data_IF_296025650662
#
_entry.id   IF_296025650662
#
_cell.length_a   1.000
_cell.length_b   1.000
_cell.length_c   1.000
_cell.angle_alpha   90.00
_cell.angle_beta   90.00
_cell.angle_gamma   90.00
#
_symmetry.space_group_name_H-M   'P 1'
#
loop_
_entity.id
_entity.type
_entity.pdbx_description
1 polymer ?
#
# COMPACT_ATOMS: atom_id res chain seq x y z
N UNK A 1 58.56 23.09 21.31
CA UNK A 1 57.03 22.36 21.72
C UNK A 1 55.85 21.84 20.87
N UNK A 2 56.02 20.87 20.24
CA UNK A 2 54.33 20.11 20.12
C UNK A 2 54.52 20.26 17.96
N UNK A 3 54.37 19.17 17.34
CA UNK A 3 54.44 19.50 16.05
C UNK A 3 53.38 18.68 15.46
N UNK A 4 52.91 19.38 14.04
CA UNK A 4 52.35 18.42 13.19
C UNK A 4 52.07 17.16 13.53
N UNK A 5 50.59 16.73 12.85
CA UNK A 5 50.34 15.84 11.69
C UNK A 5 48.96 16.00 11.27
N UNK A 6 49.24 15.71 9.62
CA UNK A 6 48.31 15.49 8.35
C UNK A 6 47.79 13.48 8.54
N UNK A 7 46.50 13.30 8.50
CA UNK A 7 46.20 12.24 7.77
C UNK A 7 45.96 11.89 6.63
N UNK A 8 46.09 10.98 5.32
CA UNK A 8 45.77 10.09 4.71
C UNK A 8 44.88 10.75 3.45
N UNK A 9 45.47 10.60 2.15
CA UNK A 9 44.88 10.19 1.11
C UNK A 9 44.72 8.95 1.10
N UNK A 10 43.74 8.40 0.69
CA UNK A 10 43.47 6.80 -0.05
C UNK A 10 42.97 6.89 -1.46
N UNK A 11 43.84 6.96 -2.63
CA UNK A 11 43.57 6.47 -3.32
C UNK A 11 43.05 5.18 -3.90
N UNK A 12 41.87 4.90 -4.65
CA UNK A 12 41.20 3.57 -5.10
C UNK A 12 41.67 4.07 -6.35
N UNK A 13 42.02 2.79 -7.11
CA UNK A 13 42.30 2.83 -8.96
C UNK A 13 41.04 1.72 -9.42
N UNK A 14 40.32 2.58 -9.33
CA UNK A 14 38.88 1.86 -11.02
C UNK A 14 40.04 1.47 -11.90
N UNK A 15 40.29 -0.05 -11.97
CA UNK A 15 40.69 -0.17 -12.99
C UNK A 15 39.13 -0.78 -14.27
N UNK A 16 38.96 -0.10 -15.16
CA UNK A 16 37.98 -0.44 -16.17
C UNK A 16 39.06 -1.70 -16.99
N UNK A 17 38.38 -2.86 -17.11
CA UNK A 17 39.25 -3.91 -17.78
C UNK A 17 38.18 -4.35 -18.98
N UNK A 18 38.43 -3.52 -20.48
CA UNK A 18 37.25 -4.01 -21.86
C UNK A 18 37.93 -5.56 -21.86
N UNK A 19 36.96 -6.40 -22.06
CA UNK A 19 37.10 -7.46 -22.82
C UNK A 19 36.53 -7.60 -24.20
N UNK A 20 37.48 -7.99 -24.77
CA UNK A 20 37.13 -8.54 -26.60
C UNK A 20 37.02 -10.24 -26.46
N UNK A 21 36.37 -10.65 -27.48
CA UNK A 21 35.51 -11.95 -27.39
C UNK A 21 36.20 -13.09 -27.83
N UNK A 22 35.69 -14.14 -27.12
CA UNK A 22 36.00 -15.85 -27.31
C UNK A 22 36.05 -16.58 -26.43
N UNK A 23 35.56 -17.99 -26.28
CA UNK A 23 34.76 -18.94 -27.26
C UNK A 23 34.24 -19.50 -26.31
N UNK A 24 32.96 -19.95 -27.10
CA UNK A 24 32.08 -21.30 -26.73
C UNK A 24 32.14 -22.49 -26.61
N UNK A 25 31.36 -23.27 -25.34
CA UNK A 25 31.89 -24.14 -24.85
C UNK A 25 30.65 -25.42 -25.75
N UNK A 26 30.15 -26.72 -25.66
CA UNK A 26 29.33 -27.79 -27.01
C UNK A 26 28.14 -28.13 -26.03
N UNK A 27 27.19 -29.16 -27.09
CA UNK A 27 26.33 -29.39 -26.80
C UNK A 27 26.34 -30.44 -25.73
N UNK A 28 25.00 -30.74 -25.57
CA UNK A 28 24.46 -32.08 -25.10
C UNK A 28 24.79 -33.16 -24.16
N UNK A 29 23.96 -33.35 -23.04
CA UNK A 29 24.03 -34.61 -22.69
C UNK A 29 22.14 -34.73 -22.01
N UNK A 30 21.35 -35.33 -22.36
CA UNK A 30 20.08 -36.08 -21.80
C UNK A 30 20.46 -36.94 -20.36
N UNK A 31 19.36 -37.03 -19.72
CA UNK A 31 19.09 -37.87 -19.26
C UNK A 31 17.97 -37.76 -18.34
N UNK A 32 16.61 -39.04 -18.36
CA UNK A 32 15.23 -38.76 -17.42
C UNK A 32 16.11 -39.19 -16.11
N UNK A 33 14.88 -39.07 -15.28
CA UNK A 33 14.59 -39.76 -14.18
C UNK A 33 14.04 -39.14 -13.02
N UNK A 34 12.99 -39.82 -12.75
CA UNK A 34 11.62 -39.51 -12.20
C UNK A 34 12.51 -39.85 -10.40
N UNK A 35 12.58 -39.27 -9.31
CA UNK A 35 12.87 -39.55 -7.86
C UNK A 35 11.86 -38.48 -7.41
N UNK A 36 11.15 -38.60 -6.33
CA UNK A 36 10.84 -38.23 -5.08
C UNK A 36 12.08 -38.48 -4.21
N UNK A 37 11.84 -37.15 -3.41
CA UNK A 37 12.99 -37.51 -2.10
C UNK A 37 12.46 -36.41 -1.37
N UNK A 38 12.09 -37.57 -0.09
CA UNK A 38 11.67 -36.84 0.94
C UNK A 38 12.67 -36.12 1.83
N UNK A 39 13.23 -35.03 2.41
CA UNK A 39 14.13 -35.09 3.76
C UNK A 39 13.92 -34.38 4.75
N UNK A 40 13.59 -34.87 5.96
CA UNK A 40 13.50 -34.04 7.42
C UNK A 40 14.53 -33.47 7.96
N UNK A 41 14.41 -32.18 7.90
CA UNK A 41 14.88 -31.26 8.87
C UNK A 41 13.86 -30.18 9.28
N UNK A 42 13.17 -30.70 9.89
CA UNK A 42 12.13 -29.60 10.69
C UNK A 42 12.12 -29.72 12.28
N UNK A 43 13.23 -29.19 12.67
CA UNK A 43 12.94 -28.88 13.97
C UNK A 43 15.11 -28.31 14.60
N UNK A 44 14.85 -27.14 14.72
CA UNK A 44 15.97 -26.13 15.43
C UNK A 44 16.21 -24.89 14.69
N UNK A 45 15.96 -23.40 15.17
CA UNK A 45 16.49 -22.42 15.32
C UNK A 45 15.10 -21.89 15.39
N UNK A 46 14.42 -21.42 16.38
CA UNK A 46 14.11 -20.67 17.22
C UNK A 46 13.96 -20.33 18.59
N UNK A 47 14.93 -19.36 18.61
CA UNK A 47 15.56 -18.64 19.52
C UNK A 47 16.42 -17.25 19.36
N UNK A 48 16.30 -16.62 19.89
CA UNK A 48 16.97 -15.08 20.12
C UNK A 48 17.36 -14.91 18.05
N UNK A 49 16.13 -13.95 18.39
CA UNK A 49 16.57 -12.05 18.11
C UNK A 49 14.61 -11.45 18.14
N UNK A 50 14.83 -10.63 18.97
CA UNK A 50 13.82 -9.95 18.86
C UNK A 50 14.20 -8.31 19.03
N UNK A 51 12.86 -7.62 18.07
CA UNK A 51 13.62 -6.14 18.15
C UNK A 51 13.87 -6.04 16.49
N UNK A 52 13.64 -5.22 15.63
CA UNK A 52 12.49 -4.36 15.69
C UNK A 52 11.42 -4.32 14.65
N UNK A 53 10.48 -3.18 15.25
CA UNK A 53 8.99 -3.49 14.45
C UNK A 53 8.53 -2.77 13.42
N UNK A 54 7.79 -2.31 12.89
CA UNK A 54 6.96 -1.77 12.14
C UNK A 54 5.84 -3.02 11.68
N UNK A 55 4.38 -3.50 12.65
CA UNK A 55 3.07 -4.13 12.00
C UNK A 55 2.23 -3.42 12.54
N UNK A 56 1.51 -2.89 11.45
CA UNK A 56 -0.18 -2.19 12.00
C UNK A 56 -0.57 -3.35 11.67
N UNK A 57 -1.40 -3.39 13.12
CA UNK A 57 -2.58 -4.64 13.14
C UNK A 57 -3.84 -3.85 12.84
N UNK A 58 -4.63 -4.26 12.10
CA UNK A 58 -6.21 -4.48 12.08
C UNK A 58 -6.67 -5.36 12.62
N UNK A 59 -7.18 -4.94 13.65
CA UNK A 59 -7.81 -6.41 14.10
C UNK A 59 -9.44 -6.58 13.69
N UNK A 60 -9.74 -7.90 12.27
CA UNK A 60 -11.33 -8.08 12.12
C UNK A 60 -11.34 -9.43 12.38
N UNK A 61 -12.39 -9.35 13.83
CA UNK A 61 -12.37 -11.12 14.06
C UNK A 61 -13.47 -11.51 13.25
N UNK A 62 -13.29 -13.13 13.01
CA UNK A 62 -14.49 -13.72 12.82
C UNK A 62 -14.72 -15.07 13.25
N UNK A 63 -15.35 -16.09 14.10
CA UNK A 63 -15.15 -17.15 13.99
C UNK A 63 -15.57 -18.25 12.85
N UNK A 64 -14.69 -19.20 12.55
CA UNK A 64 -15.43 -20.12 11.80
C UNK A 64 -16.32 -21.38 12.57
N UNK A 65 -17.51 -21.35 11.86
CA UNK A 65 -18.23 -22.69 12.29
C UNK A 65 -17.91 -23.74 11.36
N UNK A 66 -17.83 -25.26 11.59
CA UNK A 66 -18.49 -26.21 10.79
C UNK A 66 -17.79 -27.76 11.33
N UNK A 67 -18.77 -28.13 11.98
CA UNK A 67 -18.64 -29.91 11.16
C UNK A 67 -18.19 -30.74 12.85
N UNK A 68 -20.02 -31.43 12.97
CA UNK A 68 -19.88 -32.39 13.73
C UNK A 68 -19.73 -33.56 13.73
N UNK A 69 -19.47 -34.23 14.88
CA UNK A 69 -19.37 -35.93 15.59
C UNK A 69 -19.05 -36.56 17.08
N UNK A 70 -19.78 -36.90 17.51
CA UNK A 70 -19.96 -37.54 18.79
C UNK A 70 -18.39 -38.61 18.82
N UNK A 71 -18.07 -38.82 20.13
CA UNK A 71 -18.53 -39.24 21.63
C UNK A 71 -17.40 -39.55 22.13
N UNK A 72 -17.67 -39.49 23.83
CA UNK A 72 -17.32 -39.88 25.25
C UNK A 72 -16.24 -39.35 25.05
N UNK A 73 -16.44 -39.13 27.05
CA UNK A 73 -15.23 -39.17 28.34
C UNK A 73 -14.21 -37.69 28.80
N UNK A 74 -15.17 -37.90 30.04
CA UNK A 74 -14.56 -37.01 31.19
C UNK A 74 -14.59 -35.31 31.43
N UNK A 75 -15.61 -35.07 32.45
CA UNK A 75 -15.98 -33.70 33.30
C UNK A 75 -14.75 -32.74 32.84
N UNK A 76 -15.07 -31.40 32.57
CA UNK A 76 -14.57 -30.79 32.21
C UNK A 76 -14.56 -29.64 33.47
N UNK A 77 -13.01 -28.92 33.87
CA UNK A 77 -12.66 -27.88 34.36
C UNK A 77 -13.88 -26.88 35.16
N UNK A 78 -14.81 -27.04 34.54
CA UNK A 78 -15.76 -25.42 35.12
C UNK A 78 -15.97 -25.26 36.49
N UNK A 79 -15.81 -26.57 37.46
CA UNK A 79 -16.46 -26.28 38.44
C UNK A 79 -15.50 -25.94 39.72
N UNK A 80 -14.50 -25.37 39.42
CA UNK A 80 -13.44 -25.11 40.69
C UNK A 80 -12.90 -23.87 40.31
N UNK A 81 -13.90 -22.56 39.58
CA UNK A 81 -13.04 -20.82 39.79
C UNK A 81 -14.59 -20.45 40.45
N UNK A 82 -15.93 -21.44 40.73
CA UNK A 82 -16.98 -20.73 41.16
C UNK A 82 -16.73 -20.91 42.74
N UNK A 83 -16.46 -21.69 43.53
CA UNK A 83 -15.51 -21.72 45.17
C UNK A 83 -14.71 -21.31 45.84
N UNK A 84 -13.87 -20.15 44.89
CA UNK A 84 -12.82 -19.44 45.85
C UNK A 84 -13.38 -17.97 46.34
N UNK A 85 -14.45 -17.59 45.63
CA UNK A 85 -14.85 -16.32 45.63
C UNK A 85 -15.68 -15.30 46.44
N UNK A 86 -16.32 -17.26 47.34
CA UNK A 86 -17.10 -17.17 48.69
C UNK A 86 -16.47 -17.45 49.82
N UNK A 87 -15.24 -17.65 50.20
CA UNK A 87 -14.25 -17.57 51.07
C UNK A 87 -13.58 -16.81 51.89
N UNK A 88 -13.39 -15.44 51.61
CA UNK A 88 -12.24 -14.42 51.76
C UNK A 88 -13.21 -13.35 51.95
N UNK A 89 -14.44 -12.63 52.47
CA UNK A 89 -15.04 -11.49 52.99
C UNK A 89 -14.83 -11.63 54.19
N UNK A 90 -13.89 -11.09 54.90
CA UNK A 90 -13.88 -10.75 56.20
C UNK A 90 -14.10 -9.24 56.41
N UNK A 91 -14.77 -8.93 57.74
CA UNK A 91 -15.21 -7.56 57.94
C UNK A 91 -14.50 -6.45 56.87
N UNK A 92 -15.10 -5.47 57.00
CA UNK A 92 -14.57 -4.22 56.45
C UNK A 92 -13.86 -3.40 57.32
N UNK A 93 -12.69 -3.04 56.40
CA UNK A 93 -11.65 -1.77 57.08
C UNK A 93 -12.19 -0.75 56.06
N UNK A 94 -12.45 0.22 57.05
CA UNK A 94 -12.64 1.82 56.01
C UNK A 94 -11.32 2.28 55.19
N UNK A 95 -11.93 2.36 54.15
CA UNK A 95 -10.94 2.99 52.37
C UNK A 95 -10.68 3.59 53.13
N UNK A 96 -9.30 4.41 53.20
CA UNK A 96 -8.65 5.16 53.09
C UNK A 96 -8.43 5.77 51.92
N UNK A 97 -9.36 7.05 51.56
CA UNK A 97 -9.36 7.94 50.64
C UNK A 97 -7.72 9.00 50.82
N UNK A 98 -7.06 8.03 50.33
CA UNK A 98 -5.75 8.92 50.37
C UNK A 98 -6.20 9.83 49.48
N UNK A 99 -6.49 11.29 49.35
CA UNK A 99 -6.52 12.53 48.51
C UNK A 99 -5.15 12.68 47.33
N UNK A 100 -5.56 12.42 46.54
CA UNK A 100 -4.39 12.69 45.37
C UNK A 100 -4.28 13.77 45.62
N UNK A 101 -3.28 14.43 45.81
CA UNK A 101 -2.91 16.07 46.36
C UNK A 101 -2.82 16.45 44.95
N UNK A 102 -3.80 17.49 44.27
CA UNK A 102 -3.71 17.88 43.14
C UNK A 102 -2.35 18.98 43.02
N UNK A 103 -1.77 18.41 41.92
CA UNK A 103 -0.54 19.54 41.31
C UNK A 103 -1.13 20.97 41.78
N UNK A 104 -0.31 21.56 41.58
CA UNK A 104 -0.80 23.32 41.71
C UNK A 104 -1.29 23.09 40.55
N UNK A 105 -2.96 23.97 40.69
CA UNK A 105 -3.82 23.88 39.83
C UNK A 105 -3.30 24.95 38.36
N UNK A 106 -3.17 24.30 37.80
CA UNK A 106 -3.28 24.90 36.31
C UNK A 106 -4.20 26.25 36.05
N UNK A 107 -3.64 27.47 36.35
CA UNK A 107 -4.56 28.44 36.11
C UNK A 107 -5.85 28.28 35.25
N UNK A 108 -7.01 28.50 35.39
CA UNK A 108 -7.98 28.04 34.57
C UNK A 108 -7.82 28.32 33.01
N UNK A 109 -7.99 27.96 32.06
CA UNK A 109 -7.84 28.39 30.53
C UNK A 109 -8.89 29.39 30.39
N UNK A 110 -9.26 30.67 30.03
CA UNK A 110 -9.94 31.67 29.95
C UNK A 110 -10.46 31.85 27.87
N UNK A 111 -9.70 31.11 27.60
CA UNK A 111 -9.70 31.34 25.88
C UNK A 111 -8.44 30.57 25.44
N UNK A 112 -8.27 30.50 23.90
CA UNK A 112 -7.39 30.52 22.85
C UNK A 112 -7.66 31.50 21.73
N UNK A 113 -7.00 31.69 20.80
CA UNK A 113 -6.87 33.09 20.37
C UNK A 113 -7.13 32.76 18.51
N UNK A 114 -8.15 33.41 18.34
CA UNK A 114 -7.84 33.00 16.69
C UNK A 114 -6.32 33.63 16.28
N UNK A 115 -6.56 32.90 14.92
CA UNK A 115 -5.37 32.90 13.82
C UNK A 115 -5.91 33.35 12.76
N UNK A 116 -4.73 33.53 11.89
CA UNK A 116 -4.38 33.90 10.65
C UNK A 116 -3.41 32.83 10.47
N UNK A 117 -3.66 32.26 9.21
CA UNK A 117 -2.65 31.45 8.16
C UNK A 117 -3.19 31.93 6.43
N UNK A 118 -1.80 31.68 5.68
CA UNK A 118 -2.05 31.87 4.04
C UNK A 118 -1.87 30.51 3.38
N UNK A 119 -2.66 30.45 2.63
CA UNK A 119 -2.27 29.05 1.68
C UNK A 119 -2.26 29.61 0.15
N UNK A 120 -1.97 29.26 -0.66
CA UNK A 120 -2.05 29.39 -2.43
C UNK A 120 -3.05 28.64 -2.80
N UNK A 121 -3.67 28.91 -4.27
CA UNK A 121 -4.62 28.74 -4.60
C UNK A 121 -4.37 26.73 -5.08
N UNK A 122 -5.20 26.28 -5.01
CA UNK A 122 -5.44 24.47 -4.97
C UNK A 122 -4.26 24.26 -4.13
N UNK A 123 -4.32 24.55 -3.03
CA UNK A 123 -3.58 23.96 -1.27
C UNK A 123 -4.55 24.35 -0.31
N UNK A 124 -4.82 23.25 0.55
CA UNK A 124 -5.54 23.79 1.49
C UNK A 124 -4.74 24.10 2.89
N UNK A 125 -5.09 24.82 3.64
CA UNK A 125 -4.45 25.61 4.80
C UNK A 125 -3.78 24.49 6.01
N UNK A 126 -2.51 24.76 6.01
CA UNK A 126 -1.78 23.87 7.35
C UNK A 126 -2.16 24.77 8.59
N UNK A 127 -3.56 24.08 9.21
CA UNK A 127 -3.75 24.62 10.32
C UNK A 127 -3.21 23.76 12.11
N UNK A 128 -2.32 24.77 12.52
CA UNK A 128 -2.10 24.33 14.00
C UNK A 128 -2.56 23.29 14.67
N UNK A 129 -2.45 21.88 15.04
CA UNK A 129 -3.38 21.11 16.05
C UNK A 129 -3.02 21.71 17.68
N UNK A 130 -2.42 22.69 17.51
CA UNK A 130 -2.56 23.48 18.95
C UNK A 130 -2.07 24.63 19.15
N UNK A 131 -2.57 25.71 20.04
CA UNK A 131 -2.35 26.99 20.38
C UNK A 131 -2.25 27.46 21.70
N UNK A 132 -1.53 28.75 21.75
CA UNK A 132 -1.01 29.04 22.90
C UNK A 132 -2.53 29.56 23.57
N UNK A 133 -2.82 29.06 24.62
CA UNK A 133 -4.14 29.28 25.45
C UNK A 133 -3.83 30.83 26.24
N UNK A 134 -4.66 31.37 26.80
CA UNK A 134 -5.36 32.37 27.33
C UNK A 134 -5.75 31.86 28.97
N UNK A 135 -5.02 32.31 30.01
CA UNK A 135 -4.81 31.34 31.55
C UNK A 135 -5.46 32.30 32.55
N UNK A 136 -6.08 32.18 33.15
CA UNK A 136 -6.47 33.34 34.20
C UNK A 136 -5.86 34.61 34.58
N UNK A 137 -4.69 33.97 35.15
CA UNK A 137 -3.71 34.95 35.78
C UNK A 137 -2.76 35.27 34.81
N UNK A 138 -2.64 35.32 33.99
CA UNK A 138 -2.10 35.47 32.63
C UNK A 138 -0.52 34.59 32.84
N UNK A 139 -0.82 33.14 33.02
CA UNK A 139 0.33 32.47 33.99
C UNK A 139 0.64 31.53 32.40
N UNK A 140 1.66 31.26 31.79
CA UNK A 140 2.29 30.22 30.66
C UNK A 140 1.59 29.05 31.12
N UNK A 141 0.61 28.34 30.68
CA UNK A 141 -0.04 27.60 30.56
C UNK A 141 0.57 26.32 29.02
N UNK A 142 0.01 25.16 29.09
CA UNK A 142 0.21 24.55 28.02
C UNK A 142 -0.14 24.71 27.01
N UNK A 143 0.36 24.17 26.02
CA UNK A 143 -0.57 24.69 24.28
C UNK A 143 -2.03 23.55 24.62
N UNK A 144 -3.04 24.60 23.93
CA UNK A 144 -4.34 24.03 24.09
C UNK A 144 -4.93 22.87 22.45
N UNK A 145 -4.71 21.85 22.57
CA UNK A 145 -5.34 21.15 21.56
C UNK A 145 -6.33 21.94 20.16
N UNK A 146 -6.62 22.01 19.36
CA UNK A 146 -7.45 22.44 18.35
C UNK A 146 -7.78 21.35 17.47
N UNK A 147 -9.02 20.99 17.47
CA UNK A 147 -10.11 20.02 16.31
C UNK A 147 -10.51 21.30 15.41
N UNK A 148 -9.81 21.28 14.24
CA UNK A 148 -10.36 21.97 13.03
C UNK A 148 -11.21 20.89 12.40
N UNK A 149 -12.37 21.35 11.80
CA UNK A 149 -13.01 20.65 10.73
C UNK A 149 -12.35 20.14 9.37
N UNK A 150 -12.45 18.80 8.88
CA UNK A 150 -11.76 18.29 8.01
C UNK A 150 -12.77 19.18 6.88
N UNK A 151 -11.83 19.62 5.77
CA UNK A 151 -12.85 20.25 4.62
C UNK A 151 -13.77 19.08 3.78
N UNK A 152 -14.89 19.41 3.52
CA UNK A 152 -15.93 18.63 3.02
C UNK A 152 -15.38 18.89 1.11
N UNK A 153 -14.95 19.57 0.82
CA UNK A 153 -14.44 19.77 -0.95
C UNK A 153 -13.40 21.02 -0.59
N UNK A 154 -12.89 20.70 -1.88
CA UNK A 154 -11.72 22.08 -1.78
C UNK A 154 -11.98 23.58 -2.75
N UNK A 155 -13.06 24.24 -2.59
CA UNK A 155 -13.86 25.13 -3.32
C UNK A 155 -13.48 26.57 -3.02
N UNK A 156 -13.16 26.58 -1.76
CA UNK A 156 -12.39 27.36 -0.58
C UNK A 156 -11.25 28.50 -1.06
N UNK A 157 -10.19 26.91 -1.84
CA UNK A 157 -9.07 27.08 -2.21
C UNK A 157 -8.99 27.10 -3.92
N UNK A 158 -9.75 27.16 -4.43
CA UNK A 158 -9.76 27.49 -5.77
C UNK A 158 -9.61 28.80 -6.96
N UNK A 159 -9.87 29.69 -5.93
CA UNK A 159 -9.74 31.50 -6.55
C UNK A 159 -8.65 31.84 -4.81
N UNK A 160 -8.05 33.00 -5.47
CA UNK A 160 -7.83 33.78 -4.29
C UNK A 160 -8.59 34.32 -3.73
N UNK A 161 -8.71 34.74 -2.51
CA UNK A 161 -9.66 35.25 -1.41
C UNK A 161 -9.32 34.92 0.15
N UNK A 162 -10.44 34.87 0.84
CA UNK A 162 -10.43 34.91 2.05
C UNK A 162 -11.63 34.21 2.83
N UNK A 163 -11.39 33.14 3.60
CA UNK A 163 -12.30 32.25 4.08
C UNK A 163 -11.83 32.05 5.45
N UNK A 164 -12.91 31.28 6.48
CA UNK A 164 -12.75 31.60 7.64
C UNK A 164 -13.39 29.82 8.03
N UNK A 165 -12.03 29.16 9.17
CA UNK A 165 -12.90 28.10 9.59
C UNK A 165 -12.76 28.25 10.83
N UNK A 166 -13.66 27.56 11.81
CA UNK A 166 -13.67 27.44 13.15
C UNK A 166 -13.54 25.92 13.49
N UNK A 167 -12.75 26.19 14.76
CA UNK A 167 -11.87 25.36 15.80
C UNK A 167 -13.20 24.59 16.54
N UNK A 168 -12.69 23.61 17.51
CA UNK A 168 -13.38 23.26 18.40
C UNK A 168 -12.20 22.46 19.78
N UNK A 169 -12.55 23.15 20.86
CA UNK A 169 -11.49 22.66 22.06
C UNK A 169 -12.21 21.66 22.90
N UNK A 170 -11.89 20.58 23.08
CA UNK A 170 -12.31 19.46 23.75
C UNK A 170 -12.76 20.10 25.59
N UNK A 171 -13.69 19.92 26.00
CA UNK A 171 -14.41 20.10 27.22
C UNK A 171 -14.58 21.48 27.14
N UNK A 172 -14.42 22.70 26.21
CA UNK A 172 -15.02 23.76 26.36
C UNK A 172 -15.43 24.76 25.36
N UNK A 173 -16.56 25.77 25.08
CA UNK A 173 -16.89 25.98 24.59
C UNK A 173 -16.55 27.01 23.69
N UNK A 174 -15.55 26.66 23.81
CA UNK A 174 -14.27 27.86 22.91
C UNK A 174 -14.47 27.65 21.32
N UNK A 175 -14.61 28.39 20.59
CA UNK A 175 -14.56 28.15 18.98
C UNK A 175 -13.57 29.14 18.69
N UNK A 176 -11.97 28.68 18.58
CA UNK A 176 -11.46 29.45 17.76
C UNK A 176 -11.55 29.41 16.34
N UNK A 177 -11.35 30.82 15.72
CA UNK A 177 -11.54 31.03 14.38
C UNK A 177 -9.66 31.10 13.55
N UNK A 178 -10.00 30.57 12.17
CA UNK A 178 -8.65 30.08 11.57
C UNK A 178 -9.27 31.48 10.43
N UNK A 179 -8.30 32.62 9.93
CA UNK A 179 -8.62 33.53 8.81
C UNK A 179 -7.84 32.92 7.92
N UNK A 180 -7.86 32.02 6.85
CA UNK A 180 -7.37 31.44 5.68
C UNK A 180 -7.47 32.51 4.42
N UNK A 181 -5.99 33.20 4.37
CA UNK A 181 -5.80 33.88 2.91
C UNK A 181 -4.95 32.72 1.89
N UNK A 182 -6.13 32.91 0.62
CA UNK A 182 -5.64 32.10 -0.20
C UNK A 182 -5.12 32.80 -1.51
N UNK A 183 -3.51 32.69 -1.37
CA UNK A 183 -2.61 33.76 -2.60
C UNK A 183 -2.78 33.23 -3.68
N UNK A 184 -2.66 33.68 -4.78
CA UNK A 184 -2.02 33.27 -6.08
C UNK A 184 -1.11 32.73 -6.61
N UNK A 185 -0.92 31.47 -6.82
CA UNK A 185 0.20 30.57 -7.40
C UNK A 185 1.27 31.60 -7.56
N UNK A 186 2.85 31.67 -6.65
CA UNK A 186 3.66 32.77 -7.06
C UNK A 186 4.05 32.80 -8.77
N UNK A 187 4.44 33.30 -9.40
CA UNK A 187 5.08 33.53 -10.75
C UNK A 187 6.43 32.28 -10.68
N UNK A 188 5.95 30.93 -11.39
CA UNK A 188 6.80 30.10 -11.61
C UNK A 188 8.29 30.18 -12.31
N UNK A 189 8.20 31.30 -12.88
CA UNK A 189 9.21 32.18 -13.53
C UNK A 189 10.50 32.69 -12.69
N UNK A 190 9.96 33.03 -11.15
CA UNK A 190 10.47 33.69 -10.38
C UNK A 190 11.04 32.67 -9.06
N UNK A 191 10.55 31.83 -9.17
CA UNK A 191 11.06 31.32 -7.88
C UNK A 191 12.20 30.04 -8.30
N UNK A 192 13.16 30.30 -7.80
CA UNK A 192 14.95 30.52 -7.56
C UNK A 192 14.82 28.26 -7.22
N UNK A 193 14.04 27.44 -8.38
CA UNK A 193 14.14 25.67 -8.35
C UNK A 193 15.00 25.14 -7.88
N UNK A 194 15.24 24.68 -7.03
CA UNK A 194 16.33 23.85 -6.19
C UNK A 194 16.59 22.99 -7.65
N UNK A 195 18.28 22.77 -8.12
CA UNK A 195 18.42 22.37 -8.88
C UNK A 195 19.02 20.91 -8.19
N UNK A 196 18.88 19.88 -8.97
CA UNK A 196 19.29 18.51 -9.24
C UNK A 196 20.94 18.34 -8.29
N UNK A 197 21.09 18.13 -7.17
CA UNK A 197 22.29 18.27 -6.88
C UNK A 197 22.74 16.83 -6.85
N UNK A 198 22.12 15.90 -6.65
CA UNK A 198 22.29 14.27 -6.18
C UNK A 198 21.22 13.72 -6.68
N UNK A 199 21.95 12.24 -7.57
CA UNK A 199 21.23 10.89 -8.30
C UNK A 199 21.81 9.81 -7.88
N UNK A 200 20.50 9.44 -7.87
CA UNK A 200 20.73 7.69 -7.28
C UNK A 200 21.23 7.22 -8.88
N UNK A 201 22.10 6.14 -8.26
CA UNK A 201 22.69 5.41 -9.80
C UNK A 201 21.29 4.14 -10.45
N UNK A 202 21.30 4.47 -11.35
CA UNK A 202 20.49 3.35 -12.18
C UNK A 202 20.85 1.80 -11.74
N UNK A 203 20.00 0.63 -11.60
CA UNK A 203 20.51 -0.49 -11.44
C UNK A 203 21.07 -1.08 -11.90
N UNK A 204 21.39 -1.46 -13.18
CA UNK A 204 22.58 -1.92 -14.33
C UNK A 204 23.82 -1.28 -13.45
N UNK A 205 23.73 0.12 -13.04
CA UNK A 205 25.51 0.55 -13.30
C UNK A 205 26.26 -0.42 -11.31
N UNK A 206 25.28 -0.60 -10.46
CA UNK A 206 25.43 -1.08 -9.12
C UNK A 206 25.27 -3.29 -9.22
N UNK A 207 27.02 -3.41 -9.53
CA UNK A 207 26.82 -5.17 -9.42
C UNK A 207 27.49 -5.39 -7.99
N UNK A 208 26.72 -6.35 -7.53
CA UNK A 208 26.80 -6.73 -6.00
C UNK A 208 28.03 -7.89 -6.31
N UNK A 209 28.93 -7.88 -5.69
CA UNK A 209 30.38 -8.52 -5.67
C UNK A 209 30.15 -9.82 -4.42
N UNK A 210 31.47 -10.74 -5.29
CA UNK A 210 31.26 -11.82 -3.92
C UNK A 210 32.17 -11.26 -2.83
N UNK A 211 32.42 -11.56 -1.63
CA UNK A 211 33.30 -11.66 -0.73
C UNK A 211 34.88 -11.21 -0.93
N UNK A 212 35.82 -11.04 -0.26
CA UNK A 212 36.92 -11.14 -0.54
C UNK A 212 37.22 -12.99 -0.86
N UNK A 213 37.14 -13.60 -0.23
CA UNK A 213 37.01 -15.25 -0.43
C UNK A 213 36.35 -15.86 -1.56
N UNK A 214 36.10 -15.23 -2.36
CA UNK A 214 34.60 -15.57 -3.62
C UNK A 214 33.75 -16.22 -2.81
N UNK A 215 32.73 -15.75 -1.67
CA UNK A 215 31.49 -16.63 -1.47
C UNK A 215 30.25 -15.35 -1.85
N UNK A 216 29.38 -15.87 -2.01
CA UNK A 216 28.18 -14.81 -2.25
C UNK A 216 27.85 -14.34 -0.64
N UNK A 217 27.87 -12.99 -0.87
CA UNK A 217 27.47 -11.81 -0.07
C UNK A 217 26.08 -12.35 0.49
N UNK A 218 25.27 -11.58 1.65
CA UNK A 218 23.91 -12.26 1.49
C UNK A 218 23.42 -11.30 1.41
N UNK A 219 23.43 -9.63 0.49
CA UNK A 219 22.68 -9.16 -0.68
C UNK A 219 22.17 -9.58 -2.12
N UNK A 220 23.81 -10.70 -2.22
CA UNK A 220 23.50 -11.33 -3.94
C UNK A 220 22.75 -12.60 -3.44
N UNK A 221 22.86 -13.47 -2.31
CA UNK A 221 21.80 -14.50 -1.94
C UNK A 221 20.51 -13.75 -1.90
N UNK A 222 20.39 -13.02 -1.39
CA UNK A 222 18.67 -11.88 -1.21
C UNK A 222 17.93 -11.91 -2.58
N UNK A 223 19.18 -11.08 -3.22
CA UNK A 223 18.52 -10.87 -4.73
C UNK A 223 18.32 -12.19 -5.43
N UNK A 224 19.33 -13.11 -5.66
CA UNK A 224 19.49 -14.61 -6.51
C UNK A 224 18.34 -15.00 -6.06
N UNK A 225 17.93 -15.00 -4.61
CA UNK A 225 16.41 -15.65 -4.13
C UNK A 225 15.30 -14.82 -4.75
N UNK A 226 15.10 -14.08 -4.64
CA UNK A 226 13.63 -12.93 -5.38
C UNK A 226 14.17 -13.30 -6.82
N UNK A 227 14.91 -13.23 -7.52
CA UNK A 227 15.34 -12.91 -8.99
C UNK A 227 14.71 -14.17 -9.46
N UNK A 228 15.31 -15.17 -9.27
CA UNK A 228 15.41 -16.76 -9.58
C UNK A 228 13.90 -17.12 -9.40
N UNK A 229 13.32 -16.78 -8.31
CA UNK A 229 12.27 -17.28 -8.09
C UNK A 229 11.22 -16.52 -9.02
N UNK A 230 11.10 -14.80 -8.78
CA UNK A 230 10.74 -14.07 -10.23
C UNK A 230 10.69 -14.42 -11.81
N UNK A 231 12.27 -15.30 -11.73
CA UNK A 231 12.13 -15.60 -13.09
C UNK A 231 11.08 -17.26 -13.46
N UNK A 232 10.80 -17.95 -12.74
CA UNK A 232 9.83 -18.53 -12.60
C UNK A 232 8.23 -19.06 -12.39
N UNK A 233 7.93 -17.77 -12.47
CA UNK A 233 6.88 -17.23 -12.56
C UNK A 233 5.94 -17.40 -13.79
N UNK A 234 4.69 -17.52 -13.61
CA UNK A 234 3.97 -16.84 -15.19
C UNK A 234 3.17 -15.89 -15.38
N UNK A 235 3.40 -14.84 -16.05
CA UNK A 235 2.72 -13.66 -16.38
C UNK A 235 1.19 -13.71 -16.32
N UNK A 236 0.71 -14.71 -16.71
CA UNK A 236 -0.45 -15.06 -17.50
C UNK A 236 -1.35 -15.26 -16.02
N UNK A 237 -0.97 -16.03 -14.84
CA UNK A 237 -1.22 -16.06 -13.73
C UNK A 237 -1.48 -14.65 -12.80
N UNK A 238 -0.85 -13.41 -13.08
CA UNK A 238 -1.16 -12.32 -13.01
C UNK A 238 -2.02 -11.32 -13.62
N UNK A 239 -2.29 -11.82 -14.74
CA UNK A 239 -3.53 -11.26 -15.96
C UNK A 239 -4.59 -12.15 -15.38
N UNK A 240 -5.20 -13.01 -14.79
CA UNK A 240 -6.08 -14.08 -14.88
C UNK A 240 -7.27 -12.88 -14.22
N UNK A 241 -7.24 -12.40 -13.37
CA UNK A 241 -8.14 -11.38 -12.95
C UNK A 241 -8.38 -10.21 -14.21
N UNK A 242 -7.93 -9.80 -14.97
CA UNK A 242 -7.84 -8.64 -15.86
C UNK A 242 -8.66 -9.45 -16.79
N UNK A 243 -8.18 -10.32 -17.33
CA UNK A 243 -9.20 -10.84 -18.30
C UNK A 243 -10.61 -11.59 -17.95
N UNK A 244 -10.65 -11.61 -17.07
CA UNK A 244 -11.90 -12.21 -16.29
C UNK A 244 -13.18 -11.12 -15.90
N UNK A 245 -12.46 -10.51 -15.28
CA UNK A 245 -13.51 -8.90 -15.45
C UNK A 245 -13.96 -8.75 -16.85
N UNK A 246 -12.98 -8.92 -17.55
CA UNK A 246 -13.27 -8.30 -19.84
C UNK A 246 -14.15 -9.70 -19.88
N UNK A 247 -14.57 -10.23 -19.51
CA UNK A 247 -14.79 -11.90 -19.92
C UNK A 247 -14.37 -12.32 -20.84
N UNK A 248 -12.86 -12.27 -21.28
CA UNK A 248 -11.78 -12.73 -22.01
C UNK A 248 -11.43 -14.68 -21.40
N UNK A 249 -11.40 -15.53 -22.24
CA UNK A 249 -10.98 -16.57 -22.32
C UNK A 249 -9.33 -16.48 -21.81
N UNK A 250 -9.27 -17.61 -20.41
CA UNK A 250 -7.66 -17.65 -20.19
C UNK A 250 -7.12 -18.52 -20.66
N UNK A 251 -5.38 -18.60 -21.26
CA UNK A 251 -5.06 -19.14 -21.79
C UNK A 251 -4.64 -20.76 -20.87
N UNK A 252 -4.47 -21.39 -22.00
CA UNK A 252 -5.13 -23.10 -21.42
C UNK A 252 -3.69 -23.68 -20.21
N UNK A 253 -3.93 -24.18 -19.05
CA UNK A 253 -3.01 -24.21 -17.94
C UNK A 253 -2.93 -23.35 -17.03
N UNK A 254 -3.25 -21.79 -17.27
CA UNK A 254 -3.09 -20.97 -16.45
C UNK A 254 -3.36 -21.23 -14.66
N UNK A 255 -2.61 -20.79 -14.08
CA UNK A 255 -2.62 -20.97 -12.76
C UNK A 255 -3.49 -20.02 -11.85
N UNK A 256 -4.41 -19.31 -11.64
CA UNK A 256 -4.86 -18.26 -10.82
C UNK A 256 -4.32 -17.85 -9.52
N UNK A 257 -4.02 -16.89 -9.17
CA UNK A 257 -3.67 -16.04 -7.68
C UNK A 257 -4.77 -16.74 -7.00
N UNK A 258 -4.55 -16.55 -6.04
CA UNK A 258 -5.24 -16.96 -4.46
C UNK A 258 -5.27 -15.86 -3.48
N UNK A 259 -5.45 -15.96 -2.14
CA UNK A 259 -5.97 -14.91 -1.34
C UNK A 259 -6.19 -13.57 -1.71
N UNK A 260 -5.52 -13.09 -1.31
CA UNK A 260 -6.27 -11.38 -1.98
C UNK A 260 -5.98 -10.80 -3.27
N UNK A 261 -5.58 -11.62 -4.11
CA UNK A 261 -6.14 -11.84 -5.57
C UNK A 261 -6.75 -12.97 -6.24
N UNK A 262 -7.12 -13.66 -4.97
CA UNK A 262 -8.51 -14.55 -5.69
C UNK A 262 -9.73 -13.78 -6.57
N UNK A 263 -10.02 -14.59 -7.50
CA UNK A 263 -10.99 -14.14 -8.05
C UNK A 263 -12.47 -13.22 -7.78
N UNK A 264 -12.45 -13.88 -6.75
CA UNK A 264 -13.80 -13.07 -6.08
C UNK A 264 -13.47 -11.98 -4.92
N UNK A 265 -12.47 -11.60 -4.55
CA UNK A 265 -11.27 -10.53 -3.96
C UNK A 265 -11.59 -9.44 -4.42
N UNK A 266 -12.14 -8.38 -3.70
CA UNK A 266 -11.75 -6.91 -3.66
C UNK A 266 -10.90 -6.40 -4.25
N UNK A 267 -9.75 -6.90 -4.09
CA UNK A 267 -8.04 -6.31 -3.81
C UNK A 267 -7.47 -6.80 -5.57
N UNK A 268 -8.23 -7.46 -6.15
CA UNK A 268 -7.94 -8.43 -7.10
C UNK A 268 -7.32 -7.38 -8.02
N UNK A 269 -6.23 -7.91 -8.57
CA UNK A 269 -4.97 -7.40 -9.95
C UNK A 269 -4.17 -6.00 -9.14
N UNK A 270 -4.18 -6.17 -7.65
CA UNK A 270 -3.24 -5.09 -6.95
C UNK A 270 -1.86 -6.21 -7.02
N UNK A 271 -1.28 -7.11 -7.09
CA UNK A 271 -0.56 -7.99 -7.47
C UNK A 271 0.26 -7.87 -8.53
N UNK A 272 -0.88 -7.93 -9.31
CA UNK A 272 -0.45 -7.61 -10.77
C UNK A 272 0.87 -5.92 -11.28
N UNK A 273 0.35 -5.16 -10.28
CA UNK A 273 0.93 -3.91 -10.58
C UNK A 273 2.16 -3.83 -9.86
N UNK A 274 2.26 -4.20 -8.67
CA UNK A 274 3.35 -4.73 -8.09
C UNK A 274 4.34 -5.60 -8.84
N UNK A 275 4.02 -6.61 -9.45
CA UNK A 275 4.72 -7.65 -10.14
C UNK A 275 5.29 -7.23 -11.68
N UNK A 276 4.72 -6.23 -12.24
CA UNK A 276 4.94 -5.01 -13.10
C UNK A 276 6.39 -4.35 -12.47
N UNK A 277 6.40 -3.66 -11.24
CA UNK A 277 7.70 -2.98 -10.57
C UNK A 277 8.57 -4.40 -10.37
N UNK A 278 8.03 -4.82 -10.29
CA UNK A 278 9.08 -6.62 -9.61
C UNK A 278 10.10 -6.78 -11.23
N UNK A 279 9.19 -7.35 -12.26
CA UNK A 279 10.02 -7.29 -13.53
C UNK A 279 10.95 -6.29 -13.97
N UNK A 280 10.60 -5.29 -13.90
CA UNK A 280 11.31 -3.81 -14.36
C UNK A 280 12.44 -3.54 -13.36
N UNK A 281 12.45 -3.53 -12.33
CA UNK A 281 13.55 -3.58 -11.22
C UNK A 281 14.47 -4.75 -11.46
N UNK A 282 14.20 -6.11 -11.95
CA UNK A 282 14.62 -7.33 -12.35
C UNK A 282 15.79 -7.18 -13.56
N UNK A 283 14.90 -6.79 -14.44
CA UNK A 283 15.47 -6.47 -15.98
C UNK A 283 16.51 -5.56 -15.70
N UNK A 284 16.09 -4.46 -14.92
CA UNK A 284 17.62 -3.45 -15.11
C UNK A 284 18.56 -3.72 -13.98
N UNK A 285 18.02 -4.70 -13.22
CA UNK A 285 19.43 -5.28 -12.15
C UNK A 285 20.00 -6.60 -12.61
N UNK A 286 19.86 -7.35 -13.51
CA UNK A 286 20.23 -8.65 -14.03
C UNK A 286 21.17 -8.19 -15.34
N UNK A 287 21.79 -6.84 -15.32
CA UNK A 287 22.59 -7.07 -16.57
C UNK A 287 24.06 -7.87 -16.18
N UNK A 288 24.52 -8.49 -15.41
CA UNK A 288 24.74 -9.86 -14.86
C UNK A 288 24.59 -10.70 -16.03
N UNK A 289 23.09 -11.44 -16.34
CA UNK A 289 22.42 -12.30 -16.72
C UNK A 289 21.59 -12.26 -18.14
N UNK A 290 22.33 -12.12 -19.50
CA UNK A 290 21.14 -11.35 -20.71
C UNK A 290 19.92 -12.74 -20.30
N UNK A 291 20.07 -13.73 -20.53
CA UNK A 291 19.02 -14.97 -20.47
C UNK A 291 17.89 -14.13 -18.86
N UNK A 292 18.48 -14.05 -18.28
CA UNK A 292 17.56 -13.54 -17.12
C UNK A 292 16.84 -12.01 -17.85
N UNK A 293 17.69 -11.39 -17.96
CA UNK A 293 17.03 -9.84 -18.57
C UNK A 293 15.72 -10.27 -19.76
N UNK A 294 16.20 -11.06 -20.93
CA UNK A 294 15.45 -11.11 -21.90
C UNK A 294 14.15 -11.52 -21.40
N UNK A 295 14.26 -12.82 -20.31
CA UNK A 295 13.46 -13.68 -19.73
C UNK A 295 11.91 -12.48 -18.63
N UNK A 296 12.61 -11.39 -18.08
CA UNK A 296 11.50 -10.46 -17.82
C UNK A 296 11.15 -9.37 -18.51
N UNK A 297 12.07 -8.74 -19.87
CA UNK A 297 11.38 -8.63 -20.65
C UNK A 297 10.08 -9.05 -21.56
N UNK A 298 10.19 -10.43 -21.70
CA UNK A 298 9.01 -11.02 -22.24
C UNK A 298 8.18 -11.31 -21.66
N UNK A 299 8.17 -11.11 -20.13
CA UNK A 299 7.13 -10.95 -19.13
C UNK A 299 6.33 -9.61 -19.07
N UNK A 300 7.42 -8.66 -19.33
CA UNK A 300 6.64 -7.19 -18.87
C UNK A 300 6.17 -6.88 -20.59
N UNK A 301 6.58 -7.36 -21.57
CA UNK A 301 5.61 -7.06 -23.03
C UNK A 301 4.55 -8.04 -22.66
N UNK A 302 4.52 -9.15 -22.24
CA UNK A 302 3.32 -9.74 -22.26
C UNK A 302 2.19 -9.49 -21.35
N UNK A 303 2.81 -8.40 -20.52
CA UNK A 303 1.30 -8.11 -19.16
C UNK A 303 1.19 -6.49 -19.68
N UNK A 304 1.89 -5.82 -20.55
CA UNK A 304 1.72 -4.49 -20.94
C UNK A 304 0.76 -5.03 -21.87
N UNK A 305 1.25 -5.88 -22.91
CA UNK A 305 0.61 -5.92 -24.53
C UNK A 305 -1.21 -6.23 -24.53
N UNK A 306 -1.20 -7.09 -23.27
CA UNK A 306 -2.14 -7.51 -22.67
C UNK A 306 -3.52 -6.69 -21.92
N UNK A 307 -2.52 -5.77 -21.01
CA UNK A 307 -3.15 -4.57 -20.35
C UNK A 307 -4.21 -3.61 -21.55
N UNK A 308 -3.02 -3.47 -22.43
CA UNK A 308 -3.46 -2.45 -23.22
C UNK A 308 -4.14 -3.07 -24.43
N UNK A 309 -4.25 -3.78 -24.96
CA UNK A 309 -5.45 -4.88 -26.06
C UNK A 309 -6.55 -4.52 -24.69
N UNK A 310 -6.61 -4.97 -23.35
CA UNK A 310 -7.76 -4.99 -22.53
C UNK A 310 -8.24 -3.25 -22.48
N UNK A 311 -7.65 -2.60 -22.32
CA UNK A 311 -7.84 -0.69 -22.36
C UNK A 311 -8.34 -0.33 -23.35
N UNK A 312 -7.97 -1.22 -24.71
CA UNK A 312 -8.39 -0.59 -25.59
C UNK A 312 -10.01 -0.86 -26.02
N UNK A 313 -10.49 -2.02 -25.28
CA UNK A 313 -11.65 -2.37 -25.36
C UNK A 313 -12.77 -2.11 -24.52
N UNK A 314 -11.99 -0.88 -23.47
CA UNK A 314 -12.91 -0.38 -22.79
C UNK A 314 -13.28 1.16 -23.43
N UNK A 315 -15.01 1.35 -23.38
CA UNK A 315 -15.71 2.56 -23.62
C UNK A 315 -15.21 2.75 -24.61
N UNK A 316 -15.22 1.70 -26.01
CA UNK A 316 -16.02 1.19 -27.23
C UNK A 316 -16.38 0.01 -27.32
N UNK A 317 -17.32 -0.08 -28.67
CA UNK A 317 -18.51 -1.10 -29.05
C UNK A 317 -17.80 -2.29 -29.21
N UNK A 318 -18.35 -3.49 -28.84
CA UNK A 318 -18.22 -5.12 -28.74
C UNK A 318 -18.22 -5.14 -30.13
N UNK A 319 -18.89 -4.81 -30.95
CA UNK A 319 -19.24 -4.93 -32.25
C UNK A 319 -19.36 -3.69 -33.13
N UNK A 320 -18.90 -3.73 -34.42
CA UNK A 320 -19.00 -2.38 -35.17
C UNK A 320 -20.66 -2.13 -34.98
N UNK A 321 -20.30 -0.49 -34.79
CA UNK A 321 -22.03 0.09 -34.20
C UNK A 321 -22.84 -0.34 -33.30
N UNK A 322 -22.46 -0.96 -32.70
CA UNK A 322 -22.50 -1.57 -31.08
C UNK A 322 -23.00 -0.38 -30.16
N UNK A 323 -23.70 0.15 -29.04
CA UNK A 323 -23.28 0.71 -28.23
C UNK A 323 -22.32 0.44 -27.72
N UNK A 324 -21.94 2.14 -26.86
CA UNK A 324 -20.44 1.89 -25.88
C UNK A 324 -20.98 3.38 -25.26
N UNK A 325 -19.94 3.39 -23.77
CA UNK A 325 -20.20 4.75 -23.58
C UNK A 325 -18.27 5.19 -23.48
N UNK A 326 -17.74 6.15 -23.80
CA UNK A 326 -16.82 6.39 -24.17
C UNK A 326 -16.11 7.09 -22.42
N UNK A 327 -16.88 8.34 -21.75
CA UNK A 327 -17.24 9.02 -20.78
C UNK A 327 -16.87 8.11 -19.31
N UNK A 328 -16.11 8.23 -18.83
CA UNK A 328 -15.77 7.49 -18.03
C UNK A 328 -16.21 8.22 -16.19
N UNK A 329 -17.01 9.38 -16.61
CA UNK A 329 -17.84 10.06 -15.52
C UNK A 329 -19.01 9.47 -15.61
N UNK A 330 -19.41 8.85 -16.73
CA UNK A 330 -21.41 8.63 -16.69
C UNK A 330 -21.25 6.93 -17.00
N UNK A 331 -20.40 6.44 -16.91
CA UNK A 331 -20.49 4.54 -16.54
C UNK A 331 -21.80 4.21 -15.87
N UNK A 332 -22.87 3.93 -16.60
CA UNK A 332 -24.01 2.97 -16.00
C UNK A 332 -23.64 1.88 -15.02
N UNK A 333 -24.77 1.59 -13.84
CA UNK A 333 -25.01 0.54 -13.74
C UNK A 333 -24.81 -0.68 -14.32
N UNK A 334 -24.54 -1.95 -13.87
CA UNK A 334 -24.50 -3.45 -14.51
C UNK A 334 -25.61 -3.64 -15.30
N UNK A 335 -26.09 -4.42 -16.79
CA UNK A 335 -26.92 -4.37 -16.88
C UNK A 335 -28.03 -5.53 -16.05
N UNK A 336 -29.13 -5.06 -15.89
CA UNK A 336 -29.67 -5.69 -14.90
C UNK A 336 -29.77 -5.76 -13.71
N UNK A 337 -29.10 -4.85 -12.95
CA UNK A 337 -28.52 -4.28 -11.54
C UNK A 337 -29.57 -3.08 -11.30
N UNK A 338 -29.86 -2.68 -10.59
CA UNK A 338 -30.36 -1.22 -9.56
C UNK A 338 -29.67 -0.77 -9.27
N UNK A 339 -28.18 -0.79 -8.84
CA UNK A 339 -27.39 0.18 -8.86
C UNK A 339 -25.58 -0.57 -8.91
N UNK A 340 -24.75 0.83 -8.47
CA UNK A 340 -23.65 -0.50 -8.61
C UNK A 340 -23.23 -1.12 -7.28
N UNK A 341 -22.16 -2.73 -7.58
CA UNK A 341 -22.35 -3.70 -6.70
C UNK A 341 -20.62 -4.14 -7.05
N UNK A 342 -19.98 -4.85 -5.95
CA UNK A 342 -19.13 -5.24 -5.70
C UNK A 342 -19.07 -6.82 -6.07
N UNK A 343 -19.84 -7.30 -6.76
CA UNK A 343 -20.15 -8.80 -7.23
C UNK A 343 -19.38 -9.72 -7.77
N UNK A 344 -18.24 -9.61 -7.31
CA UNK A 344 -17.00 -10.32 -8.28
C UNK A 344 -17.06 -11.83 -8.76
N UNK A 345 -18.23 -12.43 -7.94
CA UNK A 345 -18.69 -13.54 -8.77
C UNK A 345 -18.79 -14.28 -10.01
N UNK A 346 -18.45 -15.08 -9.97
CA UNK A 346 -18.65 -15.59 -12.00
C UNK A 346 -20.05 -15.36 -12.04
N UNK A 347 -20.90 -15.54 -11.20
CA UNK A 347 -22.01 -15.09 -12.06
C UNK A 347 -22.75 -13.64 -11.68
N UNK A 348 -21.88 -13.07 -10.93
CA UNK A 348 -22.23 -11.30 -10.27
C UNK A 348 -21.62 -10.61 -11.15
N UNK A 349 -19.99 -10.91 -12.09
CA UNK A 349 -19.36 -9.68 -12.33
C UNK A 349 -19.90 -9.57 -14.16
N UNK A 350 -20.07 -7.74 -14.03
CA UNK A 350 -19.95 -7.69 -14.93
C UNK A 350 -19.18 -7.76 -15.99
N UNK A 351 -19.22 -7.60 -17.30
CA UNK A 351 -18.13 -7.94 -18.13
C UNK A 351 -18.72 -6.55 -19.80
N UNK A 352 -19.76 -6.02 -19.23
CA UNK A 352 -19.87 -5.08 -20.23
C UNK A 352 -18.56 -3.85 -20.40
N UNK A 353 -17.77 -3.76 -20.83
CA UNK A 353 -16.60 -3.09 -20.62
C UNK A 353 -16.72 -2.33 -21.89
N UNK A 354 -17.41 -1.90 -22.89
CA UNK A 354 -17.91 -1.12 -23.44
C UNK A 354 -18.14 0.11 -23.00
N UNK A 355 -18.95 -0.55 -21.45
CA UNK A 355 -19.13 0.79 -21.09
C UNK A 355 -19.22 1.77 -20.02
N UNK A 356 -17.75 1.27 -20.01
CA UNK A 356 -16.93 1.68 -18.78
C UNK A 356 -16.08 2.93 -18.56
N UNK A 357 -16.21 3.50 -19.82
CA UNK A 357 -15.04 4.70 -20.35
C UNK A 357 -13.73 4.36 -20.99
N UNK A 358 -13.57 5.21 -21.78
CA UNK A 358 -12.80 4.84 -22.86
C UNK A 358 -10.84 4.74 -22.32
N UNK A 359 -10.39 3.77 -22.20
CA UNK A 359 -8.75 3.45 -21.58
C UNK A 359 -9.31 2.83 -19.98
N UNK A 360 -10.34 2.69 -19.81
CA UNK A 360 -10.42 1.80 -18.58
C UNK A 360 -9.84 0.49 -18.38
N UNK A 361 -9.09 -0.12 -17.17
CA UNK A 361 -8.32 -0.90 -16.93
C UNK A 361 -7.87 -1.41 -15.38
N UNK A 362 -8.67 -2.56 -15.27
CA UNK A 362 -8.38 -3.06 -13.67
C UNK A 362 -9.23 -4.22 -13.79
N UNK A 363 -8.70 -5.17 -12.08
CA UNK A 363 -8.91 -7.04 -12.46
C UNK A 363 -10.26 -6.91 -11.93
N UNK A 364 -11.46 -5.55 -12.18
CA UNK A 364 -12.61 -5.63 -12.06
C UNK A 364 -13.20 -4.72 -12.50
N UNK A 365 -14.16 -4.86 -12.53
CA UNK A 365 -15.19 -3.70 -12.96
C UNK A 365 -15.53 -2.07 -12.46
N UNK A 366 -15.64 -1.29 -13.05
CA UNK A 366 -15.39 0.39 -12.49
C UNK A 366 -16.04 0.56 -11.16
N UNK A 367 -17.32 -0.01 -10.64
CA UNK A 367 -17.88 -0.27 -10.16
C UNK A 367 -17.52 0.19 -8.47
N UNK A 368 -16.25 -0.36 -8.06
CA UNK A 368 -15.92 -0.21 -6.86
C UNK A 368 -15.26 1.29 -6.26
N UNK A 369 -14.74 1.70 -7.90
CA UNK A 369 -14.40 3.30 -7.72
C UNK A 369 -15.87 4.20 -7.65
N UNK A 370 -16.68 3.72 -8.76
CA UNK A 370 -18.13 4.86 -8.55
C UNK A 370 -18.66 4.84 -7.33
N UNK A 371 -18.77 3.21 -6.47
CA UNK A 371 -19.76 3.56 -5.18
C UNK A 371 -18.42 4.27 -4.15
N UNK A 372 -17.50 3.99 -4.15
CA UNK A 372 -16.19 4.41 -3.34
C UNK A 372 -16.62 6.05 -3.30
N UNK A 373 -16.69 6.83 -4.24
CA UNK A 373 -17.01 8.31 -5.12
C UNK A 373 -18.15 8.73 -4.39
N UNK A 374 -19.30 7.92 -4.55
CA UNK A 374 -20.89 7.41 -3.39
C UNK A 374 -20.14 7.44 -2.21
N UNK A 375 -19.21 7.18 -1.21
CA UNK A 375 -19.32 7.14 0.12
C UNK A 375 -19.38 5.52 0.49
N UNK A 376 -19.18 4.95 -0.27
CA UNK A 376 -19.27 3.19 0.31
C UNK A 376 -18.45 3.25 1.27
N UNK A 377 -18.32 2.35 1.97
CA UNK A 377 -17.33 1.76 3.09
C UNK A 377 -16.72 0.56 2.84
N UNK A 378 -16.02 0.64 3.40
CA UNK A 378 -14.87 -0.55 3.19
C UNK A 378 -15.68 -1.98 4.12
N UNK A 379 -15.30 -3.18 3.63
CA UNK A 379 -15.70 -4.56 3.73
C UNK A 379 -16.22 -5.42 2.52
N UNK A 380 -16.61 -6.32 3.29
CA UNK A 380 -16.57 -7.57 2.66
C UNK A 380 -17.86 -7.87 1.73
N UNK A 381 -19.12 -7.52 1.76
CA UNK A 381 -20.31 -7.40 1.26
C UNK A 381 -20.77 -6.26 0.08
N UNK A 382 -21.74 -6.78 -0.34
CA UNK A 382 -21.38 -6.46 -2.05
C UNK A 382 -21.64 -5.14 -2.36
N UNK A 383 -22.23 -4.27 -1.01
CA UNK A 383 -22.73 -2.65 -1.41
C UNK A 383 -21.63 -1.88 -0.96
N UNK A 384 -19.89 -2.81 -0.66
CA UNK A 384 -19.00 -2.35 0.16
C UNK A 384 -17.67 -2.80 -0.76
N UNK A 385 -16.66 -1.64 -0.47
CA UNK A 385 -15.60 -1.64 -1.32
C UNK A 385 -14.40 -2.43 -0.79
N UNK A 386 -13.32 -2.34 -1.71
CA UNK A 386 -11.88 -2.67 -0.86
C UNK A 386 -10.71 -1.76 -1.58
N UNK A 387 -10.39 -0.65 -1.10
CA UNK A 387 -9.54 0.27 -1.49
C UNK A 387 -9.05 0.19 -2.90
N UNK A 388 -10.15 0.91 -4.28
CA UNK A 388 -9.84 0.38 -5.60
C UNK A 388 -8.64 1.43 -6.18
N UNK A 389 -8.49 2.82 -5.34
CA UNK A 389 -7.28 3.73 -5.90
C UNK A 389 -6.06 3.00 -5.32
N UNK A 390 -6.10 2.15 -4.48
CA UNK A 390 -4.27 1.54 -4.16
C UNK A 390 -4.39 0.30 -5.30
N UNK A 391 -5.42 -0.81 -5.67
CA UNK A 391 -4.99 -1.11 -7.36
C UNK A 391 -4.90 -0.43 -8.19
N UNK A 392 -5.33 0.73 -8.62
CA UNK A 392 -4.90 1.79 -9.62
C UNK A 392 -3.90 2.18 -9.51
N UNK A 393 -3.47 2.48 -8.03
CA UNK A 393 -2.13 3.06 -8.07
C UNK A 393 -0.64 1.92 -8.41
N UNK A 394 -0.76 0.60 -7.95
CA UNK A 394 -0.38 -0.74 -8.26
C UNK A 394 -0.38 -0.57 -9.73
N UNK A 395 -1.21 -0.93 -10.59
CA UNK A 395 -1.43 -0.88 -11.91
C UNK A 395 -0.68 0.09 -12.44
N UNK A 396 -0.46 1.54 -12.20
CA UNK A 396 -0.22 2.53 -12.69
C UNK A 396 1.44 2.80 -12.64
N UNK A 397 1.91 2.17 -11.03
CA UNK A 397 3.63 2.32 -10.85
C UNK A 397 4.20 1.32 -11.85
N UNK A 398 3.17 -0.11 -11.69
CA UNK A 398 3.96 -0.60 -12.65
C UNK A 398 3.83 -0.73 -13.92
N UNK A 399 3.27 -0.12 -14.97
CA UNK A 399 3.41 0.32 -15.80
C UNK A 399 4.22 1.80 -16.15
N UNK A 400 4.69 2.60 -15.22
CA UNK A 400 5.69 3.70 -15.27
C UNK A 400 6.87 3.26 -14.86
N UNK A 401 7.53 1.79 -14.19
CA UNK A 401 8.63 1.32 -13.66
C UNK A 401 9.21 0.66 -15.00
N UNK A 402 8.12 0.25 -16.21
CA UNK A 402 8.25 -0.52 -17.22
C UNK A 402 8.58 0.30 -18.44
#
# INVERSE_FOLDING_TARGET
>A
MVPHFSPYALTSTLRTRAFGPGPSPPQNVVAHGKGKVECPLFRRCVRHSSRVGFSCLISVGFRSMGGVAMARGSVSRALLCVLIVKLLAGPGRASDQAAIAAGPAASPLVGVPDIATETIVGHLPRLPRTLAGTYRDGGKGPMVRVIWPAPTDNHQVLEPGTYTVAGTVPGTPFQPKATVTVKPVPDPAGAHRPQRQLASFPLGQVVLDRDENGRDTPFLKNRDKFVLALAKTDPNSFLYNFRDAFGQPQPPGVIRLRVWDDQTTRLRGHASGHYLSALAQAYAGATYDEDLRANFLGKMNCMIDVLYDLSRKSGTPAREGGPCNPDPTAVPPGPGKEGYDSDLSVAGIRTDYWNWGKGFISGYPPDQFIMLEQGATYGTKNNQVWAPYYTLHKILAGLLDC
#
